data_IF_149339173942
#
_entry.id   IF_149339173942
#
_cell.length_a   1.000
_cell.length_b   1.000
_cell.length_c   1.000
_cell.angle_alpha   90.00
_cell.angle_beta   90.00
_cell.angle_gamma   90.00
#
_symmetry.space_group_name_H-M   'P 1'
#
loop_
_entity.id
_entity.type
_entity.pdbx_description
1 polymer ?
#
# COMPACT_ATOMS: atom_id res chain seq x y z
N UNK A 1 -12.63 16.59 -17.45
CA UNK A 1 -11.27 16.13 -16.39
C UNK A 1 -10.65 15.39 -17.20
N UNK A 2 -9.26 16.41 -16.96
CA UNK A 2 -8.07 15.57 -17.26
C UNK A 2 -8.06 13.85 -17.07
N UNK A 3 -8.54 12.84 -17.48
CA UNK A 3 -8.02 11.52 -17.65
C UNK A 3 -7.12 11.44 -16.62
N UNK A 4 -6.88 10.83 -15.31
CA UNK A 4 -5.89 10.38 -14.21
C UNK A 4 -5.10 9.13 -14.51
N UNK A 5 -3.77 10.01 -15.51
CA UNK A 5 -3.13 8.76 -16.29
C UNK A 5 -1.99 8.16 -15.87
N UNK A 6 -1.50 8.31 -14.28
CA UNK A 6 -0.71 7.91 -14.16
C UNK A 6 -0.82 7.44 -12.24
N UNK A 7 -0.42 6.51 -11.38
CA UNK A 7 -0.92 5.83 -10.36
C UNK A 7 0.50 5.41 -9.59
N UNK A 8 0.15 5.11 -8.18
CA UNK A 8 1.19 4.87 -7.36
C UNK A 8 0.96 3.85 -6.46
N UNK A 9 0.99 2.84 -6.63
CA UNK A 9 0.70 1.40 -6.56
C UNK A 9 1.56 1.45 -4.88
N UNK A 10 0.50 0.99 -3.88
CA UNK A 10 1.01 0.52 -2.47
C UNK A 10 1.68 -0.96 -2.96
N UNK A 11 2.80 -1.12 -2.64
CA UNK A 11 3.26 -2.81 -3.92
C UNK A 11 3.79 -3.24 -2.12
N UNK A 12 3.87 -4.42 -1.97
CA UNK A 12 4.90 -5.43 -1.15
C UNK A 12 5.54 -6.46 -1.74
N UNK A 13 5.42 -6.63 -2.76
CA UNK A 13 5.68 -7.93 -3.39
C UNK A 13 5.03 -9.22 -3.11
N UNK A 14 3.50 -9.06 -2.28
CA UNK A 14 3.29 -10.10 -2.22
C UNK A 14 1.79 -10.13 -3.34
N UNK A 15 1.10 -11.59 -3.63
CA UNK A 15 0.02 -11.67 -4.65
C UNK A 15 -0.76 -11.11 -4.74
N UNK A 16 -1.59 -10.08 -4.38
CA UNK A 16 -2.79 -9.24 -4.38
C UNK A 16 -1.80 -7.98 -4.71
N UNK A 17 -1.04 -7.39 -3.67
CA UNK A 17 -0.24 -6.38 -4.56
C UNK A 17 0.71 -6.81 -6.36
N UNK A 18 0.68 -7.70 -6.45
CA UNK A 18 1.37 -7.90 -7.96
C UNK A 18 0.25 -7.81 -8.55
N UNK A 19 -0.39 -8.01 -8.78
CA UNK A 19 -2.18 -8.59 -9.33
C UNK A 19 -2.23 -6.95 -9.30
N UNK A 20 -2.50 -5.74 -8.54
CA UNK A 20 -2.84 -4.37 -8.29
C UNK A 20 -1.67 -4.09 -9.22
N UNK A 21 0.03 -4.04 -9.58
CA UNK A 21 0.80 -3.71 -9.98
C UNK A 21 0.37 -4.12 -11.86
N UNK A 22 -0.15 -5.41 -11.91
CA UNK A 22 -0.54 -5.67 -13.10
C UNK A 22 -2.10 -4.94 -13.81
N UNK A 23 -2.71 -4.81 -12.88
CA UNK A 23 -3.31 -4.05 -13.35
C UNK A 23 -2.94 -2.57 -13.70
N UNK A 24 -2.54 -1.75 -12.74
CA UNK A 24 -2.27 -0.29 -13.08
C UNK A 24 -1.46 -0.58 -14.52
N UNK A 25 -0.41 -1.22 -14.81
CA UNK A 25 0.34 -1.40 -15.54
C UNK A 25 -0.50 -1.74 -16.80
N UNK A 26 -1.44 -2.14 -17.12
CA UNK A 26 -2.52 -2.44 -17.86
C UNK A 26 -3.84 -0.70 -17.93
N UNK A 27 -3.66 -0.14 -17.47
CA UNK A 27 -4.74 0.94 -17.63
C UNK A 27 -3.95 2.51 -17.43
N UNK A 28 -2.77 2.46 -17.09
CA UNK A 28 -2.13 3.94 -16.66
C UNK A 28 -1.07 3.67 -17.30
N UNK A 29 -0.41 5.15 -17.81
CA UNK A 29 0.70 5.45 -19.01
C UNK A 29 1.77 5.26 -18.20
N UNK A 30 1.81 5.82 -16.56
CA UNK A 30 2.96 6.17 -15.50
C UNK A 30 1.94 5.20 -14.50
N UNK A 31 3.24 3.94 -14.12
CA UNK A 31 2.77 3.74 -12.73
C UNK A 31 4.37 3.76 -12.00
N UNK A 32 3.98 3.83 -10.49
CA UNK A 32 5.46 4.20 -9.73
C UNK A 32 4.97 3.15 -8.61
N UNK A 33 5.73 2.86 -7.63
CA UNK A 33 5.37 1.79 -6.48
C UNK A 33 5.82 2.33 -5.49
N UNK A 34 5.46 1.94 -4.37
CA UNK A 34 5.95 2.22 -2.95
C UNK A 34 5.42 0.99 -1.61
N UNK A 35 6.30 1.01 -0.92
CA UNK A 35 6.86 0.01 -0.25
C UNK A 35 6.95 0.93 1.29
N UNK A 36 6.37 0.12 2.28
CA UNK A 36 6.67 0.42 3.81
C UNK A 36 7.48 -0.02 4.66
N UNK A 37 8.26 -0.50 4.99
CA UNK A 37 9.30 -0.94 6.28
C UNK A 37 8.92 -0.45 7.54
N UNK A 38 7.73 -1.12 8.21
CA UNK A 38 7.41 -0.92 9.47
C UNK A 38 7.77 -1.73 10.40
N UNK A 39 8.93 -2.46 10.72
CA UNK A 39 9.24 -3.21 11.56
C UNK A 39 8.36 -4.33 11.56
N UNK A 40 7.55 -4.79 10.79
CA UNK A 40 7.24 -6.32 10.08
C UNK A 40 8.01 -7.67 10.77
N UNK A 41 7.93 -8.17 11.09
CA UNK A 41 8.45 -9.72 11.57
C UNK A 41 9.11 -10.39 10.13
N UNK A 42 8.19 -10.06 9.31
CA UNK A 42 8.56 -10.69 8.17
C UNK A 42 9.51 -9.86 7.18
N UNK A 43 10.68 -9.65 7.27
CA UNK A 43 11.72 -8.68 6.39
C UNK A 43 11.56 -9.24 4.95
N UNK A 44 11.69 -10.68 5.02
CA UNK A 44 11.76 -11.40 3.40
C UNK A 44 11.08 -10.95 2.51
N UNK A 45 9.71 -10.39 2.55
CA UNK A 45 8.99 -9.28 1.71
C UNK A 45 9.55 -8.65 1.19
N UNK A 46 10.23 -7.46 2.06
CA UNK A 46 10.60 -6.57 1.09
C UNK A 46 11.69 -6.96 0.38
N UNK A 47 12.94 -8.00 1.08
CA UNK A 47 13.74 -8.35 0.06
C UNK A 47 13.67 -9.04 -1.53
N UNK A 48 11.88 -9.52 -1.35
CA UNK A 48 12.05 -10.21 -2.71
C UNK A 48 11.23 -9.19 -3.67
N UNK A 49 10.80 -8.43 -3.06
CA UNK A 49 9.91 -6.99 -3.92
C UNK A 49 10.75 -6.65 -5.01
N UNK A 50 12.19 -6.24 -4.84
CA UNK A 50 12.92 -6.29 -6.48
C UNK A 50 13.19 -6.87 -7.04
N UNK A 51 13.17 -7.84 -6.69
CA UNK A 51 12.94 -9.58 -7.88
C UNK A 51 11.66 -9.55 -8.37
N UNK A 52 10.55 -8.79 -7.80
CA UNK A 52 9.35 -9.18 -8.16
C UNK A 52 9.22 -7.93 -9.58
N UNK A 53 9.75 -6.79 -9.10
CA UNK A 53 9.86 -5.29 -10.41
C UNK A 53 10.41 -5.42 -11.47
N UNK A 54 11.21 -6.16 -10.94
CA UNK A 54 12.22 -6.84 -12.33
C UNK A 54 11.33 -7.92 -12.91
N UNK A 55 11.14 -8.96 -12.75
CA UNK A 55 10.19 -10.39 -12.96
C UNK A 55 9.03 -9.24 -13.63
N UNK A 56 8.65 -8.23 -13.48
CA UNK A 56 7.53 -7.64 -13.71
C UNK A 56 7.81 -6.99 -15.09
N UNK A 57 8.67 -5.91 -15.13
CA UNK A 57 9.51 -5.43 -16.60
C UNK A 57 9.65 -6.35 -17.64
N UNK A 58 10.21 -7.59 -17.18
CA UNK A 58 10.60 -8.26 -18.20
C UNK A 58 9.75 -8.97 -18.92
N UNK A 59 8.53 -9.09 -18.65
CA UNK A 59 6.82 -9.38 -18.77
C UNK A 59 6.72 -9.31 -20.20
N UNK A 60 6.73 -8.06 -20.22
CA UNK A 60 6.32 -6.88 -21.69
C UNK A 60 7.02 -5.74 -21.96
N UNK A 61 7.33 -5.62 -23.05
CA UNK A 61 8.48 -4.04 -23.07
C UNK A 61 7.43 -3.04 -23.03
N UNK A 62 5.89 -2.86 -23.08
CA UNK A 62 5.28 -2.01 -22.50
C UNK A 62 5.30 -1.32 -21.01
N UNK A 63 5.29 -2.58 -20.33
CA UNK A 63 5.45 -2.57 -18.72
C UNK A 63 6.48 -1.49 -17.96
N UNK A 64 7.93 -2.26 -18.54
CA UNK A 64 8.81 -1.84 -18.55
C UNK A 64 8.82 -0.71 -18.66
N UNK A 65 8.38 0.22 -19.69
CA UNK A 65 8.42 1.53 -20.38
C UNK A 65 7.22 1.99 -19.52
N UNK A 66 5.95 1.80 -18.86
CA UNK A 66 5.28 2.32 -17.51
C UNK A 66 5.56 2.61 -16.53
N UNK A 67 6.65 1.61 -16.31
CA UNK A 67 6.53 1.15 -14.59
C UNK A 67 7.98 2.15 -14.03
N UNK A 68 7.92 3.12 -13.55
CA UNK A 68 8.81 4.58 -13.03
C UNK A 68 9.50 4.12 -11.85
N UNK A 69 9.66 4.36 -10.94
CA UNK A 69 10.13 4.50 -9.55
C UNK A 69 10.10 3.89 -8.60
N UNK A 70 10.37 2.90 -7.96
CA UNK A 70 10.17 2.07 -6.89
C UNK A 70 10.68 3.37 -5.52
N UNK A 71 9.70 3.58 -4.58
CA UNK A 71 10.12 4.13 -3.52
C UNK A 71 9.39 2.72 -2.19
N UNK A 72 10.59 3.20 -1.13
CA UNK A 72 10.83 2.31 -0.14
C UNK A 72 10.84 3.78 1.18
N UNK A 73 9.76 3.43 1.86
CA UNK A 73 9.68 4.53 3.51
C UNK A 73 9.56 3.51 4.28
N UNK A 74 10.45 3.87 5.27
CA UNK A 74 11.14 3.95 6.57
C UNK A 74 9.52 4.37 7.72
N UNK A 75 8.63 3.56 8.02
CA UNK A 75 7.60 3.56 8.85
C UNK A 75 7.58 2.86 10.24
N UNK A 76 8.87 2.80 10.96
CA UNK A 76 9.33 2.28 12.42
C UNK A 76 8.42 2.81 12.87
N UNK A 77 8.04 3.94 13.02
CA UNK A 77 7.55 4.87 13.92
C UNK A 77 5.75 3.70 14.30
N UNK A 78 5.41 3.29 13.30
CA UNK A 78 4.35 2.36 13.63
C UNK A 78 4.60 1.43 14.49
N UNK A 79 5.83 0.77 14.76
CA UNK A 79 6.38 0.31 15.99
C UNK A 79 6.46 0.80 17.17
N UNK A 80 6.51 2.22 16.93
CA UNK A 80 6.88 2.96 18.44
C UNK A 80 5.34 3.38 18.68
N UNK A 81 3.92 3.09 18.17
CA UNK A 81 3.06 3.98 18.29
C UNK A 81 2.44 2.89 18.61
N UNK A 82 2.60 1.55 18.65
CA UNK A 82 1.33 0.36 18.80
C UNK A 82 2.08 -0.97 19.87
N UNK A 83 1.16 -1.27 20.40
CA UNK A 83 1.57 -2.61 21.41
C UNK A 83 1.09 -3.80 20.99
N UNK A 84 1.61 -3.84 19.63
CA UNK A 84 0.81 -5.09 19.13
C UNK A 84 2.43 -6.10 18.94
N UNK A 85 1.16 -7.62 18.62
CA UNK A 85 2.59 -8.82 18.55
C UNK A 85 3.02 -9.32 17.37
N UNK A 86 2.80 -7.97 16.58
CA UNK A 86 3.42 -7.78 14.61
C UNK A 86 4.79 -6.94 15.39
N UNK A 87 5.20 -6.36 16.68
CA UNK A 87 6.41 -5.89 17.19
C UNK A 87 7.06 -6.59 18.31
N UNK A 88 6.34 -7.79 18.82
CA UNK A 88 6.50 -8.09 20.45
C UNK A 88 6.90 -9.66 19.61
N UNK A 89 7.67 -10.39 20.51
CA UNK A 89 7.71 -12.00 20.27
C UNK A 89 6.31 -12.29 21.53
N UNK A 90 4.98 -12.20 21.02
CA UNK A 90 3.89 -12.84 21.44
C UNK A 90 3.05 -13.97 20.45
N UNK A 91 2.56 -14.91 21.56
CA UNK A 91 2.11 -15.54 20.35
C UNK A 91 0.59 -14.86 19.66
N UNK A 92 0.14 -15.33 18.50
CA UNK A 92 -0.71 -15.00 17.75
C UNK A 92 -2.10 -15.37 18.20
N UNK A 93 -2.86 -14.37 18.70
CA UNK A 93 -3.91 -14.56 19.53
C UNK A 93 -5.20 -13.96 19.02
N UNK A 94 -6.52 -14.43 19.14
CA UNK A 94 -7.71 -13.35 19.43
C UNK A 94 -8.11 -12.82 20.08
N UNK A 95 -8.04 -11.18 20.08
CA UNK A 95 -9.00 -10.79 20.82
C UNK A 95 -10.20 -10.46 21.47
N UNK A 96 -10.66 -10.18 22.41
CA UNK A 96 -12.27 -10.08 22.49
C UNK A 96 -13.07 -9.21 21.87
N UNK A 97 -11.94 -8.26 20.80
CA UNK A 97 -13.14 -7.74 19.87
C UNK A 97 -13.30 -8.34 18.15
N UNK A 98 -12.19 -9.58 18.56
CA UNK A 98 -12.57 -10.54 17.20
C UNK A 98 -11.41 -10.08 16.41
N UNK A 99 -10.43 -9.31 16.64
CA UNK A 99 -8.93 -9.26 15.59
C UNK A 99 -8.08 -9.65 16.39
N UNK A 100 -6.96 -10.15 15.39
CA UNK A 100 -5.73 -10.86 16.00
C UNK A 100 -4.74 -9.53 16.69
N UNK A 101 -4.37 -10.23 17.72
CA UNK A 101 -3.23 -9.23 18.75
C UNK A 101 -2.11 -8.82 17.45
N UNK A 102 -1.81 -8.92 16.44
CA UNK A 102 -0.90 -8.43 15.34
C UNK A 102 -1.78 -7.35 14.70
N UNK A 103 -2.86 -7.13 14.36
CA UNK A 103 -3.63 -6.22 14.30
C UNK A 103 -2.95 -4.57 14.87
N UNK A 104 -2.61 -3.84 13.88
CA UNK A 104 -2.22 -2.47 14.48
C UNK A 104 -3.15 -1.73 14.01
N UNK A 105 -4.47 -1.18 14.92
CA UNK A 105 -5.58 0.15 14.04
C UNK A 105 -4.84 1.02 13.45
N UNK A 106 -5.88 1.24 12.27
CA UNK A 106 -5.57 2.23 11.31
C UNK A 106 -4.12 2.51 10.13
N UNK A 107 -3.61 1.31 10.57
CA UNK A 107 -3.13 1.24 9.38
C UNK A 107 -2.40 1.03 8.07
N UNK A 108 -3.55 0.88 7.77
CA UNK A 108 -3.44 0.91 6.39
C UNK A 108 -4.03 2.65 6.11
N UNK A 109 -4.87 3.36 7.02
CA UNK A 109 -5.02 4.79 6.69
C UNK A 109 -3.66 5.37 6.42
N UNK A 110 -2.82 4.67 7.84
CA UNK A 110 -1.66 5.66 7.51
C UNK A 110 -0.67 5.42 6.41
N UNK A 111 -0.24 4.43 5.59
CA UNK A 111 -0.14 3.49 4.47
C UNK A 111 -0.40 5.00 3.31
N UNK A 112 -1.85 4.67 3.24
CA UNK A 112 -2.62 5.60 2.20
C UNK A 112 -2.00 6.96 2.37
N UNK A 113 -2.16 7.69 3.31
CA UNK A 113 -1.55 9.33 3.53
C UNK A 113 -0.01 9.64 3.66
N UNK A 114 0.75 8.53 3.74
CA UNK A 114 2.09 8.56 2.80
C UNK A 114 2.65 8.25 2.07
N UNK A 115 1.65 7.22 0.94
CA UNK A 115 1.15 7.41 -0.46
C UNK A 115 0.94 8.24 -1.14
N UNK A 116 -0.23 9.22 -0.71
CA UNK A 116 -0.54 10.02 -1.21
C UNK A 116 0.23 11.39 -0.92
N UNK A 117 1.42 11.94 -0.20
CA UNK A 117 2.05 12.21 0.24
C UNK A 117 3.07 12.35 -0.79
N UNK A 118 3.91 10.98 -1.31
CA UNK A 118 4.86 10.95 -2.26
C UNK A 118 3.98 10.87 -3.49
N UNK A 119 2.44 10.40 -3.57
CA UNK A 119 2.06 10.66 -5.04
C UNK A 119 1.69 12.68 -5.45
N UNK A 120 1.54 12.95 -4.09
CA UNK A 120 1.77 14.61 -4.76
C UNK A 120 2.98 15.17 -5.34
N UNK A 121 4.16 14.67 -4.49
CA UNK A 121 5.11 15.26 -5.24
C UNK A 121 5.84 14.68 -5.96
N UNK A 122 5.38 13.48 -6.29
CA UNK A 122 5.64 12.79 -7.84
C UNK A 122 4.61 13.13 -8.82
N UNK A 123 3.56 14.02 -8.67
CA UNK A 123 2.47 14.28 -9.97
C UNK A 123 1.67 13.52 -10.38
N UNK A 124 1.74 12.38 -9.36
CA UNK A 124 0.78 10.99 -9.01
C UNK A 124 -0.52 11.46 -9.03
N UNK A 125 -1.49 10.77 -9.62
CA UNK A 125 -3.22 11.47 -9.44
C UNK A 125 -3.86 10.11 -8.65
N UNK A 126 -3.52 8.67 -9.21
CA UNK A 126 -4.54 7.95 -8.36
C UNK A 126 -3.37 7.14 -7.64
N UNK A 127 -4.12 6.43 -6.33
CA UNK A 127 -3.37 5.87 -5.31
C UNK A 127 -3.97 4.17 -6.13
N UNK A 128 -3.22 3.24 -5.57
CA UNK A 128 -3.74 1.57 -6.00
C UNK A 128 -3.26 1.00 -5.10
N UNK A 129 -4.71 0.22 -4.01
CA UNK A 129 -4.09 -0.87 -3.03
C UNK A 129 -4.72 -2.13 -3.06
N UNK A 130 -4.36 -3.09 -2.72
CA UNK A 130 -4.75 -4.51 -2.92
C UNK A 130 -5.61 -5.07 -1.55
N UNK A 131 -5.47 -4.19 -0.48
CA UNK A 131 -6.76 -4.59 0.50
C UNK A 131 -8.17 -4.56 0.24
N UNK A 132 -8.57 -5.83 0.31
CA UNK A 132 -9.71 -6.37 0.39
C UNK A 132 -10.76 -6.49 1.83
N UNK A 133 -12.06 -6.40 1.57
CA UNK A 133 -13.34 -6.62 2.32
C UNK A 133 -13.03 -7.91 3.27
N UNK A 134 -13.21 -8.72 2.08
CA UNK A 134 -13.08 -10.58 2.22
C UNK A 134 -12.50 -11.19 2.93
N UNK A 135 -11.13 -10.96 3.26
CA UNK A 135 -10.71 -11.38 4.22
C UNK A 135 -11.44 -11.54 5.25
N UNK A 136 -10.89 -12.86 5.81
CA UNK A 136 -11.36 -13.24 7.11
C UNK A 136 -11.60 -12.48 8.23
N UNK A 137 -10.60 -11.42 8.80
CA UNK A 137 -10.63 -10.60 9.42
C UNK A 137 -10.97 -9.43 9.63
N UNK A 138 -11.38 -8.96 8.42
CA UNK A 138 -13.14 -7.94 8.61
C UNK A 138 -12.32 -6.31 8.76
N UNK A 139 -10.86 -6.26 8.78
CA UNK A 139 -10.37 -4.94 9.60
C UNK A 139 -10.93 -3.97 8.90
N UNK A 140 -11.28 -2.64 9.68
CA UNK A 140 -12.07 -1.53 9.53
C UNK A 140 -11.36 -0.99 8.64
N UNK A 141 -10.22 -0.77 8.32
CA UNK A 141 -9.35 -0.13 7.68
C UNK A 141 -9.04 -0.24 6.16
N UNK A 142 -9.72 -1.35 6.04
CA UNK A 142 -9.84 -2.42 4.40
C UNK A 142 -11.05 -2.06 3.43
N UNK A 143 -11.98 -1.04 4.72
CA UNK A 143 -13.88 -1.57 4.39
C UNK A 143 -13.92 -0.29 3.03
N UNK A 144 -14.87 -0.31 1.70
CA UNK A 144 -14.96 0.64 0.74
C UNK A 144 -15.49 1.80 1.71
N UNK A 145 -15.66 1.77 2.50
CA UNK A 145 -16.72 2.86 3.04
C UNK A 145 -15.22 3.89 3.39
N UNK A 146 -14.62 3.28 4.49
CA UNK A 146 -13.23 4.09 5.12
C UNK A 146 -12.42 4.35 3.95
N UNK A 147 -12.26 3.44 3.15
CA UNK A 147 -11.49 4.19 2.01
C UNK A 147 -12.08 4.79 1.14
N UNK A 148 -13.19 5.32 0.85
CA UNK A 148 -14.21 6.02 0.09
C UNK A 148 -14.07 7.66 1.35
N UNK A 149 -14.06 7.54 2.44
CA UNK A 149 -13.78 8.44 3.50
C UNK A 149 -11.99 9.22 3.40
N UNK A 150 -11.77 8.12 3.79
CA UNK A 150 -10.16 8.14 3.30
C UNK A 150 -9.89 9.34 1.90
N UNK A 151 -10.38 8.61 0.90
CA UNK A 151 -9.94 9.45 -0.42
C UNK A 151 -10.03 10.67 -0.11
N UNK A 152 -12.26 11.13 0.31
CA UNK A 152 -12.83 12.60 0.27
C UNK A 152 -11.40 13.55 1.08
N UNK A 153 -11.33 13.13 2.37
CA UNK A 153 -10.21 13.29 3.35
C UNK A 153 -8.93 14.20 2.81
N UNK A 154 -8.19 13.08 1.52
CA UNK A 154 -6.85 13.25 1.00
C UNK A 154 -7.46 14.49 -0.12
N UNK A 155 -8.37 14.17 -0.67
CA UNK A 155 -8.69 15.18 -1.55
C UNK A 155 -8.45 17.15 -0.96
N UNK A 156 -9.32 16.74 0.16
CA UNK A 156 -9.83 17.89 0.53
C UNK A 156 -8.32 18.87 0.95
N UNK A 157 -7.30 17.80 2.02
CA UNK A 157 -6.36 18.64 2.46
C UNK A 157 -5.80 18.79 1.52
N UNK A 158 -4.87 17.94 0.37
CA UNK A 158 -4.18 18.30 -0.97
C UNK A 158 -4.53 18.98 -2.23
N UNK A 159 -5.88 19.40 -2.40
CA UNK A 159 -6.17 20.09 -3.69
C UNK A 159 -5.60 21.68 -2.89
N UNK A 160 -4.87 21.73 -4.50
CA UNK A 160 -4.43 23.32 -4.61
C UNK A 160 -5.72 24.23 -4.70
N UNK A 161 -6.25 25.18 -4.35
CA UNK A 161 -6.85 26.16 -4.79
C UNK A 161 -6.66 27.04 -5.66
#
# INVERSE_FOLDING_TARGET
MLASDSALVLFSGGQDSTTCLAWALKHYSRVETIGFDYGQRHAIELTVRPTVIEQMRAQLPEWDARLGQDHMIDLSLIAAISDTALTQNVEIAMQDNGLPNTFVPGRNLLFMTVAATVAYRRGLTVLVGGMCETDFSGYPDCRDDTMKALQVALNLGMATR
#
